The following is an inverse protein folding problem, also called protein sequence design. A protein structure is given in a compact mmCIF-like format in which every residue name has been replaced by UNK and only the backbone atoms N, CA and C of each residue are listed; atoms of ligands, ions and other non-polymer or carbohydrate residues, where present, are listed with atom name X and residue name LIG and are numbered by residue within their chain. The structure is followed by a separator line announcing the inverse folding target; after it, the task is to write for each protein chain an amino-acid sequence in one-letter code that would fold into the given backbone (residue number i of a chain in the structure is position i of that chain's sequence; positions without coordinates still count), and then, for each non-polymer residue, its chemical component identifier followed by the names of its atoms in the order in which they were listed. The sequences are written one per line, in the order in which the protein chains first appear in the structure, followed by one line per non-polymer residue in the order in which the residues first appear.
data_IF_230262927882
#
_entry.id   IF_230262927882
#
_cell.length_a   1.000
_cell.length_b   1.000
_cell.length_c   1.000
_cell.angle_alpha   90.00
_cell.angle_beta   90.00
_cell.angle_gamma   90.00
#
_symmetry.space_group_name_H-M   'P 1'
#
loop_
_entity.id
_entity.type
_entity.pdbx_description
1 polymer ?
#
# COMPACT_ATOMS: atom_id res chain seq x y z
N UNK A 1 -3.86 -8.10 -4.68
CA UNK A 1 -3.17 -7.16 -3.68
C UNK A 1 -2.74 -5.63 -4.32
N UNK A 2 -1.89 -5.49 -4.58
CA UNK A 2 -1.23 -4.25 -5.25
C UNK A 2 -1.81 -4.09 -6.53
N UNK A 3 -2.32 -4.56 -7.35
CA UNK A 3 -2.99 -4.17 -8.23
C UNK A 3 -4.46 -3.49 -7.96
N UNK A 4 -4.92 -4.02 -7.01
CA UNK A 4 -6.39 -3.22 -6.71
C UNK A 4 -6.78 -2.53 -5.38
N UNK A 5 -5.95 -2.73 -4.01
CA UNK A 5 -5.81 -2.08 -3.47
C UNK A 5 -5.14 -1.51 -3.07
N UNK A 6 -3.69 -1.49 -3.55
CA UNK A 6 -2.50 -0.93 -3.74
C UNK A 6 -3.04 0.61 -5.30
N UNK A 7 -3.76 -0.02 -6.34
CA UNK A 7 -3.67 1.03 -7.29
C UNK A 7 -4.72 1.97 -6.94
N UNK A 8 -5.49 1.19 -6.44
CA UNK A 8 -6.69 2.19 -5.64
C UNK A 8 -6.09 3.65 -4.64
N UNK A 9 -5.39 3.15 -3.47
CA UNK A 9 -4.76 3.86 -2.82
C UNK A 9 -3.55 4.87 -3.73
N UNK A 10 -3.23 4.64 -4.38
CA UNK A 10 -2.10 5.26 -5.72
C UNK A 10 -3.45 6.28 -6.53
N UNK A 11 -4.44 5.62 -7.09
CA UNK A 11 -5.02 6.60 -7.60
C UNK A 11 -5.83 8.09 -7.38
N UNK A 12 -6.43 7.79 -6.08
CA UNK A 12 -6.86 8.62 -5.29
C UNK A 12 -5.83 9.42 -4.81
N UNK A 13 -4.82 9.38 -4.39
CA UNK A 13 -3.58 10.00 -4.03
C UNK A 13 -3.06 10.87 -5.06
N UNK A 14 -2.76 9.92 -6.39
CA UNK A 14 -3.04 10.89 -7.86
C UNK A 14 -3.87 11.88 -8.48
N UNK A 15 -4.98 11.51 -7.79
CA UNK A 15 -6.45 12.29 -8.40
C UNK A 15 -6.15 13.19 -7.26
N UNK A 16 -5.81 13.43 -6.01
CA UNK A 16 -5.59 15.16 -5.21
C UNK A 16 -4.14 15.52 -5.01
N UNK A 17 -3.00 14.73 -5.36
CA UNK A 17 -1.53 15.41 -5.61
C UNK A 17 -1.07 15.59 -6.59
N UNK A 18 -1.71 14.98 -7.73
CA UNK A 18 -0.88 15.18 -9.29
C UNK A 18 -0.44 13.86 -9.50
N UNK A 19 -0.35 13.63 -10.92
CA UNK A 19 0.09 11.91 -11.41
C UNK A 19 1.46 11.80 -10.98
N UNK A 20 2.19 10.45 -11.08
CA UNK A 20 3.99 10.49 -11.13
C UNK A 20 4.21 10.84 -12.51
N UNK A 21 4.99 12.28 -12.45
CA UNK A 21 6.16 12.60 -13.60
C UNK A 21 7.14 11.27 -13.92
N UNK A 22 7.69 10.93 -12.63
CA UNK A 22 8.73 9.76 -12.86
C UNK A 22 8.81 9.19 -11.59
N UNK A 23 8.91 7.82 -11.79
CA UNK A 23 8.78 7.06 -10.21
C UNK A 23 9.98 5.75 -10.10
N UNK A 24 10.04 5.27 -9.00
CA UNK A 24 10.34 3.60 -9.17
C UNK A 24 10.12 2.98 -8.02
N UNK A 25 9.56 1.75 -8.39
CA UNK A 25 8.99 0.95 -7.88
C UNK A 25 9.47 -0.31 -7.87
N UNK A 26 9.40 -0.98 -6.26
CA UNK A 26 10.01 -2.19 -6.17
C UNK A 26 8.90 -3.28 -5.39
N UNK A 27 8.40 -4.37 -6.31
CA UNK A 27 7.74 -5.29 -5.26
C UNK A 27 8.70 -6.67 -4.64
N UNK A 28 7.80 -7.12 -3.91
CA UNK A 28 8.14 -7.98 -2.80
C UNK A 28 6.92 -9.30 -2.59
N UNK A 29 7.22 -10.26 -2.49
CA UNK A 29 6.51 -11.69 -1.87
C UNK A 29 7.23 -11.79 -0.90
N UNK A 30 6.53 -11.42 0.50
CA UNK A 30 7.29 -11.67 1.79
C UNK A 30 6.26 -12.63 2.04
N UNK A 31 5.29 -12.87 1.79
CA UNK A 31 4.43 -14.38 2.49
C UNK A 31 4.66 -15.20 1.69
N UNK A 32 5.01 -16.65 1.76
CA UNK A 32 5.09 -18.00 0.72
C UNK A 32 4.06 -18.53 0.98
N UNK A 33 3.47 -18.52 1.78
CA UNK A 33 2.11 -19.32 2.02
C UNK A 33 0.88 -18.94 2.42
N UNK A 34 -0.41 -19.20 3.10
CA UNK A 34 -1.31 -18.55 3.23
C UNK A 34 -2.21 -19.52 4.06
N UNK A 35 -2.53 -19.49 5.23
CA UNK A 35 -3.27 -20.68 5.99
C UNK A 35 -4.94 -20.60 5.53
N UNK A 36 -5.19 -21.49 5.03
CA UNK A 36 -6.79 -22.13 4.44
C UNK A 36 -7.23 -22.75 6.25
N UNK A 37 -8.75 -21.89 6.34
CA UNK A 37 -9.23 -22.32 7.62
C UNK A 37 -10.84 -22.82 6.84
N UNK A 38 -11.24 -23.26 8.00
CA UNK A 38 -12.79 -23.65 7.45
C UNK A 38 -13.54 -21.96 7.88
N UNK A 39 -15.00 -22.17 7.73
CA UNK A 39 -15.75 -21.32 8.21
C UNK A 39 -16.16 -21.12 10.15
N UNK A 40 -15.40 -22.35 10.79
CA UNK A 40 -15.17 -22.39 12.25
C UNK A 40 -14.24 -21.46 12.63
N UNK A 41 -12.92 -21.12 11.81
CA UNK A 41 -11.81 -20.46 11.90
C UNK A 41 -10.82 -21.41 11.82
N UNK A 42 -10.93 -22.87 11.94
CA UNK A 42 -9.42 -24.71 11.89
C UNK A 42 -8.75 -23.93 10.74
N UNK A 43 -7.91 -24.29 11.06
CA UNK A 43 -6.52 -24.31 10.03
C UNK A 43 -6.83 -26.02 9.31
N UNK A 44 -7.14 -26.10 8.17
CA UNK A 44 -7.31 -26.65 7.63
C UNK A 44 -5.92 -27.16 6.69
N UNK A 45 -5.45 -26.49 5.87
CA UNK A 45 -3.99 -26.14 5.40
C UNK A 45 -3.13 -24.69 5.12
N UNK A 46 -1.58 -25.12 5.01
CA UNK A 46 -1.61 -23.99 4.28
C UNK A 46 -1.63 -24.00 2.74
N UNK A 47 -1.50 -23.23 1.98
CA UNK A 47 -1.12 -23.10 0.60
C UNK A 47 -0.48 -22.16 -0.22
N UNK A 48 0.01 -22.43 -1.04
CA UNK A 48 1.43 -21.41 -1.91
C UNK A 48 0.91 -19.84 -1.86
N UNK A 49 1.10 -18.95 -1.57
CA UNK A 49 0.54 -17.53 -2.02
C UNK A 49 1.93 -16.72 -3.17
N UNK A 50 1.14 -16.25 -4.69
CA UNK A 50 1.65 -16.15 -5.66
C UNK A 50 1.48 -14.77 -5.26
N UNK A 51 0.62 -14.37 -5.18
CA UNK A 51 0.64 -12.46 -5.26
C UNK A 51 1.56 -12.03 -4.41
N UNK A 52 2.35 -10.81 -4.92
CA UNK A 52 3.03 -9.82 -4.36
C UNK A 52 1.75 -9.00 -3.19
N UNK A 53 2.91 -8.81 -2.29
CA UNK A 53 2.26 -8.75 -1.13
C UNK A 53 2.80 -7.10 -0.09
N UNK A 54 4.02 -6.90 -0.70
CA UNK A 54 4.86 -5.94 -0.77
C UNK A 54 4.48 -4.89 -1.91
N UNK A 55 5.09 -3.71 -1.69
CA UNK A 55 5.16 -2.75 -2.34
C UNK A 55 6.04 -1.46 -2.08
N UNK A 56 6.87 -1.20 -2.32
CA UNK A 56 7.13 0.57 -2.43
C UNK A 56 7.34 0.82 -3.99
N UNK A 57 6.96 2.66 -3.78
CA UNK A 57 7.03 3.68 -5.24
C UNK A 57 7.30 5.04 -4.26
N UNK A 58 8.16 5.28 -5.21
CA UNK A 58 8.50 6.78 -5.06
C UNK A 58 8.85 7.65 -5.73
N UNK A 59 8.68 9.10 -6.37
CA UNK A 59 9.02 9.45 -7.45
C UNK A 59 8.40 11.10 -7.29
N UNK A 60 8.25 11.75 -8.29
CA UNK A 60 8.38 13.06 -8.28
C UNK A 60 6.71 13.16 -9.34
N UNK A 61 5.88 13.88 -8.71
CA UNK A 61 4.44 14.70 -9.17
C UNK A 61 4.63 15.46 -9.95
N UNK A 62 3.58 15.24 -10.75
CA UNK A 62 3.74 16.11 -12.43
C UNK A 62 3.34 18.08 -11.33
N UNK A 63 3.23 17.76 -10.32
CA UNK A 63 2.60 18.78 -9.32
C UNK A 63 4.46 19.62 -8.70
N UNK A 64 5.07 18.82 -8.84
CA UNK A 64 6.59 18.90 -8.65
C UNK A 64 6.63 18.40 -7.21
N UNK A 65 5.95 18.02 -6.36
CA UNK A 65 6.08 17.66 -5.08
C UNK A 65 6.59 15.90 -4.91
N UNK A 66 7.53 15.29 -4.45
CA UNK A 66 7.86 14.19 -3.76
C UNK A 66 6.66 13.53 -3.20
N UNK A 67 6.81 12.02 -3.69
CA UNK A 67 5.30 11.74 -3.14
C UNK A 67 6.54 10.06 -2.74
N UNK A 68 5.85 9.30 -1.69
CA UNK A 68 6.51 7.94 -1.15
C UNK A 68 5.27 7.23 -0.49
N UNK A 69 5.01 5.65 -1.24
CA UNK A 69 4.39 5.36 -0.79
C UNK A 69 4.91 4.09 -0.29
N UNK A 70 4.38 3.07 0.69
CA UNK A 70 4.69 1.83 1.13
C UNK A 70 3.18 1.28 1.16
N UNK A 71 2.90 -0.05 0.40
CA UNK A 71 1.96 -0.58 0.65
C UNK A 71 2.03 -1.97 0.99
N UNK A 72 1.28 -2.67 2.48
CA UNK A 72 1.66 -3.96 2.82
C UNK A 72 0.44 -5.02 2.63
N UNK A 73 0.77 -5.98 2.35
CA UNK A 73 -0.47 -7.18 2.52
C UNK A 73 -1.00 -7.91 3.97
N UNK A 74 -1.65 -8.63 3.91
CA UNK A 74 -2.34 -9.39 5.05
C UNK A 74 -2.58 -8.58 6.23
N UNK A 75 -2.81 -8.84 7.39
CA UNK A 75 -2.52 -7.93 8.67
C UNK A 75 -1.51 -7.76 9.24
N UNK A 76 -1.95 -6.40 9.72
CA UNK A 76 -1.26 -5.31 10.28
C UNK A 76 -1.21 -5.14 11.53
N UNK A 77 -0.56 -4.86 12.95
CA UNK A 77 -1.07 -4.04 14.16
C UNK A 77 -0.92 -3.29 14.19
N UNK A 78 -0.21 -2.50 13.82
CA UNK A 78 0.25 -1.22 13.65
C UNK A 78 -0.98 -0.22 12.78
N UNK A 79 -0.83 1.10 12.42
CA UNK A 79 -1.14 1.56 11.65
C UNK A 79 -1.47 1.50 10.10
N UNK A 80 -2.89 0.64 10.03
CA UNK A 80 -3.45 0.42 8.71
C UNK A 80 -3.26 1.39 7.68
N UNK A 81 -3.89 2.77 7.67
CA UNK A 81 -3.63 3.74 6.69
C UNK A 81 -2.84 4.92 7.74
N UNK A 82 -2.16 5.43 7.16
CA UNK A 82 -1.46 6.21 7.05
C UNK A 82 -1.05 7.44 6.15
N UNK A 83 -1.63 8.52 6.04
CA UNK A 83 -1.11 9.31 4.62
C UNK A 83 -0.84 10.99 5.03
N UNK A 84 0.51 11.59 4.39
CA UNK A 84 1.09 12.27 5.73
C UNK A 84 0.97 13.54 3.86
N UNK A 85 0.83 14.59 4.05
CA UNK A 85 0.81 15.67 3.11
C UNK A 85 1.54 16.95 3.84
N UNK A 86 2.72 16.99 3.25
CA UNK A 86 3.64 18.54 4.19
C UNK A 86 3.07 19.68 2.91
N UNK A 87 2.73 20.57 3.12
CA UNK A 87 2.62 21.56 2.61
C UNK A 87 2.82 23.14 3.02
N UNK A 88 2.75 23.77 2.45
CA UNK A 88 4.04 25.24 2.53
C UNK A 88 3.29 26.10 3.61
N UNK A 89 1.39 25.87 3.64
CA UNK A 89 0.13 26.41 4.72
C UNK A 89 0.27 25.45 5.93
N UNK A 90 0.57 24.24 5.93
CA UNK A 90 0.33 23.61 7.25
C UNK A 90 0.36 21.60 6.42
N UNK A 91 0.26 21.56 7.77
CA UNK A 91 0.35 19.67 7.26
C UNK A 91 -1.07 18.99 7.71
N UNK A 92 -1.39 17.91 6.69
CA UNK A 92 -2.34 16.94 6.80
C UNK A 92 -2.13 15.89 7.04
N UNK A 93 -2.64 14.98 8.08
CA UNK A 93 -2.19 13.30 8.36
C UNK A 93 -3.91 12.86 8.15
N UNK A 94 -4.07 11.93 7.47
CA UNK A 94 -4.84 10.73 7.43
C UNK A 94 -4.56 9.47 7.85
N UNK A 95 -4.95 9.22 9.32
CA UNK A 95 -4.89 7.87 10.01
C UNK A 95 -5.91 6.85 10.23
N UNK A 96 -5.61 5.84 10.34
CA UNK A 96 -6.98 4.42 10.86
C UNK A 96 -6.00 4.38 11.74
N UNK A 97 -6.27 3.72 13.09
CA UNK A 97 -6.10 3.41 14.50
C UNK A 97 -6.74 2.01 14.60
#
# INVERSE_FOLDING_TARGET
MITVLGGHSLDAMCYVLGEFESLTATTHNARKTIELRDEKGNKIRDIPLTSHDQMSVSGVLTSGAYASAHLRGGSYKGTNLLWEVEGTHGELQLVNL
#
